data_IF_266186078788
#
_entry.id   IF_266186078788
#
_cell.length_a   1.000
_cell.length_b   1.000
_cell.length_c   1.000
_cell.angle_alpha   90.00
_cell.angle_beta   90.00
_cell.angle_gamma   90.00
#
_symmetry.space_group_name_H-M   'P 1'
#
loop_
_entity.id
_entity.type
_entity.pdbx_description
1 polymer ?
#
# COMPACT_ATOMS: atom_id res chain seq x y z
N UNK A 1 45.53 -16.65 -15.15
CA UNK A 1 44.80 -16.38 -13.69
C UNK A 1 44.10 -15.21 -13.84
N UNK A 2 44.41 -14.24 -13.80
CA UNK A 2 44.12 -12.52 -13.22
C UNK A 2 42.43 -12.65 -15.14
N UNK A 3 43.00 -12.64 -15.80
CA UNK A 3 41.82 -12.52 -16.94
C UNK A 3 40.32 -13.68 -16.83
N UNK A 4 41.02 -14.94 -16.09
CA UNK A 4 39.63 -15.92 -15.87
C UNK A 4 38.78 -15.18 -14.65
N UNK A 5 39.68 -14.84 -13.47
CA UNK A 5 38.67 -14.25 -12.30
C UNK A 5 38.29 -12.52 -12.66
N UNK A 6 38.53 -12.28 -14.07
CA UNK A 6 37.64 -10.98 -14.49
C UNK A 6 36.51 -11.18 -15.19
N UNK A 7 36.71 -12.45 -16.17
CA UNK A 7 35.71 -12.78 -16.74
C UNK A 7 34.47 -13.47 -15.58
N UNK A 8 34.97 -14.02 -14.66
CA UNK A 8 33.93 -15.12 -13.76
C UNK A 8 33.31 -14.06 -12.81
N UNK A 9 34.04 -12.94 -12.93
CA UNK A 9 33.09 -11.72 -11.87
C UNK A 9 32.27 -11.31 -12.74
N UNK A 10 32.68 -11.01 -13.68
CA UNK A 10 31.58 -10.21 -14.64
C UNK A 10 30.73 -11.37 -14.94
N UNK A 11 30.47 -12.35 -15.05
CA UNK A 11 29.80 -13.51 -15.42
C UNK A 11 28.72 -13.19 -13.59
N UNK A 12 28.99 -13.88 -13.06
CA UNK A 12 28.50 -13.44 -11.73
C UNK A 12 27.41 -12.37 -11.47
N UNK A 13 28.39 -10.90 -11.67
CA UNK A 13 27.56 -9.69 -11.48
C UNK A 13 25.94 -9.59 -12.13
N UNK A 14 26.78 -10.24 -13.41
CA UNK A 14 25.88 -10.49 -14.91
C UNK A 14 24.23 -11.08 -14.20
N UNK A 15 24.89 -12.42 -13.57
CA UNK A 15 23.28 -13.08 -13.19
C UNK A 15 22.69 -12.56 -12.22
N UNK A 16 23.00 -11.91 -11.18
CA UNK A 16 23.01 -10.98 -9.96
C UNK A 16 22.14 -10.27 -10.65
N UNK A 17 22.65 -9.07 -11.52
CA UNK A 17 21.42 -8.57 -11.99
C UNK A 17 20.24 -9.31 -12.90
N UNK A 18 19.93 -9.86 -13.32
CA UNK A 18 19.03 -10.89 -14.09
C UNK A 18 17.66 -11.18 -13.15
N UNK A 19 18.19 -11.62 -11.80
CA UNK A 19 17.14 -11.79 -10.53
C UNK A 19 16.72 -10.85 -10.08
N UNK A 20 16.85 -9.14 -10.31
CA UNK A 20 16.08 -8.47 -9.94
C UNK A 20 14.89 -7.71 -10.76
N UNK A 21 14.84 -8.42 -12.12
CA UNK A 21 14.10 -8.47 -13.01
C UNK A 21 12.88 -8.35 -12.15
N UNK A 22 11.45 -7.40 -12.81
CA UNK A 22 10.34 -7.77 -12.54
C UNK A 22 9.48 -8.55 -13.50
N UNK A 23 8.35 -9.17 -13.28
CA UNK A 23 7.40 -10.00 -14.61
C UNK A 23 6.06 -9.25 -14.72
N UNK A 24 7.01 -7.89 -14.77
CA UNK A 24 5.92 -6.81 -15.95
C UNK A 24 5.74 -7.10 -17.20
N UNK A 25 6.17 -7.89 -18.04
CA UNK A 25 6.47 -8.46 -19.41
C UNK A 25 4.98 -7.83 -20.55
N UNK A 26 3.83 -7.75 -20.00
CA UNK A 26 2.66 -6.94 -19.91
C UNK A 26 1.59 -6.53 -18.58
N UNK A 27 1.69 -5.47 -18.52
CA UNK A 27 0.83 -4.64 -17.35
C UNK A 27 -0.98 -5.26 -17.84
N UNK A 28 -2.03 -5.47 -16.93
CA UNK A 28 -3.10 -5.38 -17.14
C UNK A 28 -3.81 -4.41 -17.70
N UNK A 29 -4.66 -4.61 -19.04
CA UNK A 29 -5.17 -3.28 -19.08
C UNK A 29 -6.67 -2.46 -18.13
N UNK A 30 -6.61 -0.91 -17.78
CA UNK A 30 -7.04 -0.49 -17.30
C UNK A 30 -8.55 -1.32 -16.58
N UNK A 31 -9.48 -2.41 -17.37
CA UNK A 31 -10.21 -2.77 -16.95
C UNK A 31 -10.43 -4.14 -16.60
N UNK A 32 -8.71 -4.85 -16.79
CA UNK A 32 -8.86 -5.95 -15.87
C UNK A 32 -9.00 -6.12 -14.31
N UNK A 33 -9.02 -4.52 -13.83
CA UNK A 33 -9.28 -3.89 -12.57
C UNK A 33 -10.30 -4.27 -11.76
N UNK A 34 -11.53 -4.50 -12.39
CA UNK A 34 -12.68 -4.41 -12.20
C UNK A 34 -12.67 -5.51 -11.16
N UNK A 35 -12.32 -7.17 -11.19
CA UNK A 35 -12.54 -8.05 -10.34
C UNK A 35 -11.60 -8.31 -9.46
N UNK A 36 -10.51 -7.13 -9.27
CA UNK A 36 -9.56 -7.48 -8.07
C UNK A 36 -10.08 -7.21 -6.24
N UNK A 37 -10.71 -6.07 -6.64
CA UNK A 37 -11.46 -5.71 -5.47
C UNK A 37 -13.01 -6.17 -5.16
N UNK A 38 -12.57 -7.31 -3.82
CA UNK A 38 -14.05 -8.21 -3.25
C UNK A 38 -15.11 -6.88 -2.63
N UNK A 39 -15.94 -6.94 -2.37
CA UNK A 39 -17.21 -6.41 -1.43
C UNK A 39 -16.18 -6.58 -0.36
N UNK A 40 -16.20 -7.47 0.62
CA UNK A 40 -15.96 -7.69 1.80
C UNK A 40 -13.93 -6.56 2.11
N UNK A 41 -13.33 -6.02 0.96
CA UNK A 41 -12.15 -5.15 0.95
C UNK A 41 -12.67 -3.80 0.77
N UNK A 42 -14.22 -3.14 1.26
CA UNK A 42 -14.55 -2.02 1.27
C UNK A 42 -14.25 -1.53 2.54
N UNK A 43 -13.98 -0.28 2.77
CA UNK A 43 -13.11 0.64 4.01
C UNK A 43 -13.97 0.18 5.03
N UNK A 44 -15.43 0.80 4.55
CA UNK A 44 -17.14 0.88 5.25
C UNK A 44 -18.03 -0.51 5.63
N UNK A 45 -17.05 -1.80 5.20
CA UNK A 45 -18.22 -2.84 5.30
C UNK A 45 -18.73 -2.86 6.63
N UNK A 46 -18.36 -2.55 7.41
CA UNK A 46 -19.09 -2.56 8.92
C UNK A 46 -19.16 -1.37 9.22
N UNK A 47 -20.71 -0.83 8.66
CA UNK A 47 -21.30 0.65 9.43
C UNK A 47 -20.71 0.71 11.01
N UNK A 48 -20.86 -0.12 11.85
CA UNK A 48 -21.18 -0.11 13.39
C UNK A 48 -19.88 -0.33 13.52
N UNK A 49 -18.61 -1.32 13.66
CA UNK A 49 -17.73 -0.80 13.64
C UNK A 49 -16.81 0.46 13.56
N UNK A 50 -16.97 1.06 11.96
CA UNK A 50 -16.47 2.16 12.06
C UNK A 50 -17.19 3.37 13.13
N UNK A 51 -18.29 3.23 13.21
CA UNK A 51 -18.61 4.25 14.67
C UNK A 51 -18.18 4.29 15.76
N UNK A 52 -18.40 3.04 16.13
CA UNK A 52 -17.17 2.90 17.46
C UNK A 52 -15.56 3.41 16.95
N UNK A 53 -14.86 2.79 16.65
CA UNK A 53 -13.55 3.08 16.13
C UNK A 53 -13.54 5.00 16.12
N UNK A 54 -14.22 5.43 15.50
CA UNK A 54 -14.61 6.75 15.27
C UNK A 54 -14.61 7.68 16.13
N UNK A 55 -15.81 7.24 17.55
CA UNK A 55 -15.66 7.86 18.97
C UNK A 55 -14.45 7.38 19.66
N UNK A 56 -14.31 6.43 19.40
CA UNK A 56 -12.40 6.19 20.26
C UNK A 56 -11.35 7.29 19.72
N UNK A 57 -11.39 7.44 17.99
CA UNK A 57 -10.34 8.04 17.60
C UNK A 57 -10.57 9.86 18.26
N UNK A 58 -11.61 10.07 18.04
CA UNK A 58 -12.13 11.22 18.93
C UNK A 58 -12.54 11.98 20.00
N UNK A 59 -12.47 11.03 20.40
CA UNK A 59 -12.39 11.19 22.29
C UNK A 59 -10.86 11.19 22.54
N UNK A 60 -9.87 10.41 22.03
CA UNK A 60 -8.50 10.05 22.35
C UNK A 60 -7.46 11.70 22.05
N UNK A 61 -8.23 11.83 20.37
CA UNK A 61 -7.36 12.90 19.88
C UNK A 61 -7.97 14.24 20.56
N UNK A 62 -9.13 14.59 21.28
CA UNK A 62 -9.73 15.58 21.53
C UNK A 62 -10.53 16.24 20.09
N UNK A 63 -10.73 15.68 19.13
CA UNK A 63 -10.60 15.90 17.73
C UNK A 63 -12.41 16.01 17.21
N UNK A 64 -12.50 17.25 16.90
CA UNK A 64 -14.19 17.46 16.51
C UNK A 64 -14.02 17.33 14.45
N UNK A 65 -14.93 16.45 14.36
CA UNK A 65 -14.66 16.23 13.07
C UNK A 65 -15.20 14.99 12.46
N UNK A 66 -14.64 13.91 13.13
CA UNK A 66 -14.70 12.73 12.43
C UNK A 66 -13.38 12.56 11.32
N UNK A 67 -13.76 11.63 10.56
CA UNK A 67 -12.24 10.89 9.95
C UNK A 67 -12.04 11.76 8.59
N UNK A 68 -13.02 12.99 8.23
CA UNK A 68 -13.23 13.67 7.09
C UNK A 68 -12.33 15.00 6.70
N UNK A 69 -11.82 15.49 5.91
CA UNK A 69 -11.55 17.05 5.51
C UNK A 69 -12.31 18.04 5.99
N UNK A 70 -12.41 18.25 7.50
CA UNK A 70 -13.40 19.13 8.26
C UNK A 70 -12.42 19.77 9.18
N UNK A 71 -12.13 21.13 9.35
CA UNK A 71 -10.62 21.28 10.30
C UNK A 71 -11.17 21.19 11.57
N UNK A 72 -10.32 20.83 12.22
CA UNK A 72 -10.02 20.68 13.79
C UNK A 72 -10.81 21.75 14.64
N UNK A 73 -11.86 21.69 15.25
CA UNK A 73 -12.60 22.22 16.71
C UNK A 73 -12.02 22.27 17.33
N UNK A 74 -12.18 23.73 18.37
CA UNK A 74 -11.85 23.74 19.43
C UNK A 74 -12.18 22.72 21.00
N UNK A 75 -12.91 21.40 20.42
CA UNK A 75 -13.00 20.23 21.49
C UNK A 75 -13.78 20.87 22.51
N UNK A 76 -15.15 21.57 22.02
CA UNK A 76 -15.94 22.32 23.32
C UNK A 76 -17.29 21.60 22.99
N UNK A 77 -18.09 20.50 23.03
CA UNK A 77 -19.26 20.27 23.10
C UNK A 77 -20.68 21.68 23.69
#
# INVERSE_FOLDING_TARGET
MQQLLRVASGCVLGALLALIEGCSVAPPKPWDKDVLARPAMAMDGDVLGQRVLQHIYTSKENSSGGDGVGGGGCGCN
#
